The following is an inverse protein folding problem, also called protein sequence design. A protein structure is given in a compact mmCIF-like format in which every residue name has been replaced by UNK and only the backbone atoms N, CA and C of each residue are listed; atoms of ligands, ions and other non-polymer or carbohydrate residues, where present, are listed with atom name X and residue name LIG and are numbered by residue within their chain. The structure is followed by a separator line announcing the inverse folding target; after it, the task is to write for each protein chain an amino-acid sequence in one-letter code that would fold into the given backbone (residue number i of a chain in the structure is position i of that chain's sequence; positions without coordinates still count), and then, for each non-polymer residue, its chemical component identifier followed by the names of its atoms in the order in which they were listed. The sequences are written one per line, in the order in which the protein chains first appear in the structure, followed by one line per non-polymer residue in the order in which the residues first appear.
data_IF_138314377052
#
_entry.id   IF_138314377052
#
_cell.length_a   1.000
_cell.length_b   1.000
_cell.length_c   1.000
_cell.angle_alpha   90.00
_cell.angle_beta   90.00
_cell.angle_gamma   90.00
#
_symmetry.space_group_name_H-M   'P 1'
#
loop_
_entity.id
_entity.type
_entity.pdbx_description
1 polymer ?
#
# COMPACT_ATOMS: atom_id res chain seq x y z
N UNK A 1 -5.66 33.47 19.08
CA UNK A 1 -6.01 35.21 19.15
C UNK A 1 -4.48 35.52 19.44
N UNK A 2 -3.28 34.84 19.52
CA UNK A 2 -1.88 35.48 19.84
C UNK A 2 -0.85 35.02 18.90
N UNK A 3 -1.54 34.84 17.10
CA UNK A 3 -0.38 34.25 16.35
C UNK A 3 -0.82 35.40 15.26
N UNK A 4 -1.42 36.49 15.34
CA UNK A 4 -1.79 37.24 13.95
C UNK A 4 -1.07 38.24 14.14
N UNK A 5 -0.37 38.88 15.24
CA UNK A 5 0.39 39.91 14.73
C UNK A 5 1.74 40.48 14.40
N UNK A 6 2.29 38.88 13.84
CA UNK A 6 3.90 39.29 13.37
C UNK A 6 4.10 39.20 11.80
N UNK A 7 3.16 39.57 11.30
CA UNK A 7 2.46 39.52 10.00
C UNK A 7 2.59 41.03 9.10
N UNK A 8 3.01 41.82 9.69
CA UNK A 8 2.80 43.60 9.01
C UNK A 8 3.61 43.49 8.42
N UNK A 9 5.13 42.97 8.69
CA UNK A 9 6.80 43.43 7.68
C UNK A 9 7.54 42.58 6.88
N UNK A 10 6.74 41.31 5.97
CA UNK A 10 7.15 40.77 5.19
C UNK A 10 6.20 41.05 3.98
N UNK A 11 6.47 42.22 3.22
CA UNK A 11 6.02 42.56 1.94
C UNK A 11 6.44 41.16 0.87
N UNK A 12 6.31 40.21 0.92
CA UNK A 12 6.07 38.99 0.17
C UNK A 12 5.08 38.88 -0.62
N UNK A 13 5.16 40.23 -1.83
CA UNK A 13 3.99 39.83 -2.95
C UNK A 13 4.19 38.78 -3.59
N UNK A 14 3.35 37.97 -3.69
CA UNK A 14 3.01 36.60 -4.28
C UNK A 14 2.40 37.24 -5.39
N UNK A 15 3.92 37.62 -6.53
CA UNK A 15 3.38 37.55 -7.88
C UNK A 15 3.10 35.79 -8.48
N UNK A 16 2.50 35.40 -8.75
CA UNK A 16 2.05 34.60 -9.70
C UNK A 16 2.09 34.57 -11.12
N UNK A 17 3.69 33.96 -11.03
CA UNK A 17 4.58 34.07 -12.26
C UNK A 17 4.87 32.79 -12.64
N UNK A 18 3.64 32.22 -13.74
CA UNK A 18 3.41 31.26 -14.68
C UNK A 18 4.80 30.87 -15.76
N UNK A 19 5.95 31.12 -15.13
CA UNK A 19 7.00 30.38 -15.53
C UNK A 19 7.19 29.32 -15.74
N UNK A 20 6.51 28.71 -16.52
CA UNK A 20 6.64 26.84 -16.75
C UNK A 20 7.56 26.56 -17.59
N UNK A 21 8.56 26.85 -17.85
CA UNK A 21 9.76 26.99 -18.37
C UNK A 21 11.13 27.35 -17.34
N UNK A 22 11.03 26.58 -16.36
CA UNK A 22 12.24 26.57 -15.28
C UNK A 22 13.25 25.32 -15.66
N UNK A 23 14.00 24.83 -15.52
CA UNK A 23 14.46 23.62 -15.38
C UNK A 23 14.15 22.81 -13.93
N UNK A 24 13.76 23.36 -13.39
CA UNK A 24 13.26 22.94 -11.68
C UNK A 24 11.78 22.27 -11.71
N UNK A 25 11.40 23.05 -13.00
CA UNK A 25 9.89 22.34 -13.06
C UNK A 25 9.62 21.80 -14.46
N UNK A 26 10.72 21.36 -15.20
CA UNK A 26 10.59 20.05 -15.91
C UNK A 26 10.81 18.50 -14.96
N UNK A 27 12.44 19.03 -13.97
CA UNK A 27 12.77 17.70 -13.10
C UNK A 27 11.72 17.70 -12.17
N UNK A 28 10.53 18.18 -11.87
CA UNK A 28 9.18 18.15 -10.68
C UNK A 28 8.59 17.77 -11.67
N UNK A 29 8.15 17.82 -13.20
CA UNK A 29 7.39 16.95 -13.79
C UNK A 29 7.67 15.96 -14.16
N UNK A 30 9.15 15.42 -14.40
CA UNK A 30 10.00 14.17 -14.38
C UNK A 30 9.65 13.34 -12.91
N UNK A 31 9.72 14.10 -11.89
CA UNK A 31 9.53 13.08 -10.51
C UNK A 31 8.00 12.92 -10.26
N UNK A 32 7.39 13.71 -10.63
CA UNK A 32 6.00 13.63 -10.83
C UNK A 32 5.29 12.63 -11.04
N UNK A 33 5.64 12.43 -12.95
CA UNK A 33 4.85 11.75 -13.91
C UNK A 33 4.58 10.29 -13.50
N UNK A 34 6.07 10.02 -12.93
CA UNK A 34 5.82 8.70 -12.49
C UNK A 34 5.38 8.05 -11.21
N UNK A 35 5.05 9.14 -10.27
CA UNK A 35 4.27 8.88 -9.00
C UNK A 35 3.23 8.91 -9.39
N UNK A 36 2.54 9.80 -10.28
CA UNK A 36 1.46 9.67 -10.50
C UNK A 36 0.68 8.39 -11.33
N UNK A 37 1.74 7.47 -12.04
CA UNK A 37 1.40 6.56 -12.92
C UNK A 37 1.32 5.27 -11.64
N UNK A 38 1.89 5.57 -10.77
CA UNK A 38 1.94 4.72 -9.44
C UNK A 38 0.42 4.60 -8.66
N UNK A 39 -0.17 5.82 -8.83
CA UNK A 39 -1.55 6.29 -7.73
C UNK A 39 -2.24 5.81 -7.97
N UNK A 40 -2.66 5.56 -9.48
CA UNK A 40 -3.90 4.82 -10.65
C UNK A 40 -3.91 3.34 -10.51
N UNK A 41 -2.71 2.69 -9.90
CA UNK A 41 -2.57 0.96 -10.28
C UNK A 41 -3.89 0.23 -9.01
N UNK A 42 -3.82 1.23 -7.84
CA UNK A 42 -4.54 0.45 -7.00
C UNK A 42 -6.37 0.57 -7.29
N UNK A 43 -6.66 1.65 -7.86
CA UNK A 43 -8.16 1.64 -8.10
C UNK A 43 -8.09 1.00 -9.49
N UNK A 44 -7.07 0.94 -10.39
CA UNK A 44 -7.59 0.18 -11.39
C UNK A 44 -7.70 -1.32 -11.15
N UNK A 45 -6.69 -1.69 -9.95
CA UNK A 45 -7.11 -3.41 -9.33
C UNK A 45 -8.23 -3.41 -8.67
N UNK A 46 -8.71 -2.34 -7.97
CA UNK A 46 -10.16 -2.70 -7.64
C UNK A 46 -11.18 -2.79 -8.64
N UNK A 47 -10.79 -2.13 -9.70
CA UNK A 47 -11.64 -1.75 -10.57
C UNK A 47 -11.94 -3.41 -11.35
N UNK A 48 -10.80 -3.74 -11.23
CA UNK A 48 -10.72 -5.02 -11.89
C UNK A 48 -11.66 -6.02 -11.05
N UNK A 49 -11.25 -5.83 -9.62
CA UNK A 49 -12.12 -7.14 -8.44
C UNK A 49 -13.70 -6.99 -8.78
N UNK A 50 -13.91 -5.86 -9.08
CA UNK A 50 -15.49 -5.50 -9.22
C UNK A 50 -15.34 -6.50 -10.40
N UNK A 51 -15.38 -6.06 -11.54
CA UNK A 51 -15.15 -6.63 -13.45
C UNK A 51 -15.15 -8.37 -12.70
N UNK A 52 -15.00 -8.48 -12.42
CA UNK A 52 -14.57 -10.18 -11.72
C UNK A 52 -15.72 -10.39 -11.07
N UNK A 53 -15.73 -10.45 -9.83
CA UNK A 53 -17.04 -10.69 -9.22
C UNK A 53 -18.14 -10.35 -10.09
N UNK A 54 -18.05 -9.46 -10.71
CA UNK A 54 -19.21 -9.33 -11.41
C UNK A 54 -20.09 -10.33 -12.42
N UNK A 55 -19.18 -11.10 -12.95
CA UNK A 55 -19.31 -12.74 -13.49
C UNK A 55 -19.30 -13.63 -12.56
N UNK A 56 -19.41 -13.87 -11.45
CA UNK A 56 -19.60 -14.69 -10.25
C UNK A 56 -20.57 -14.94 -9.48
N UNK A 57 -21.22 -14.13 -9.96
CA UNK A 57 -23.10 -14.33 -9.51
C UNK A 57 -23.28 -13.36 -8.31
N UNK A 58 -24.85 -13.39 -8.00
CA UNK A 58 -25.08 -12.73 -7.12
C UNK A 58 -24.83 -12.27 -5.58
N UNK A 59 -24.34 -11.32 -5.13
CA UNK A 59 -23.73 -11.01 -4.08
C UNK A 59 -22.13 -11.16 -3.58
N UNK A 60 -21.51 -11.23 -5.14
CA UNK A 60 -20.18 -11.43 -5.04
C UNK A 60 -19.41 -10.17 -5.00
N UNK A 61 -19.73 -8.97 -5.84
CA UNK A 61 -19.36 -7.75 -5.71
C UNK A 61 -19.79 -7.44 -4.21
N UNK A 62 -21.05 -7.42 -3.21
CA UNK A 62 -21.10 -7.46 -1.74
C UNK A 62 -20.00 -7.80 -1.09
N UNK A 63 -20.02 -9.26 -1.15
CA UNK A 63 -19.34 -9.84 -0.22
C UNK A 63 -17.96 -9.53 -0.30
N UNK A 64 -17.35 -9.06 -1.77
CA UNK A 64 -15.74 -8.64 -2.27
C UNK A 64 -15.51 -6.91 -1.33
N UNK A 65 -16.68 -5.94 -1.34
CA UNK A 65 -16.07 -5.24 -0.89
C UNK A 65 -16.23 -4.98 0.23
N UNK A 66 -17.12 -5.46 1.51
CA UNK A 66 -17.20 -5.88 2.68
C UNK A 66 -15.75 -6.35 3.15
N UNK A 67 -15.25 -7.23 2.45
CA UNK A 67 -14.28 -8.02 2.61
C UNK A 67 -12.57 -7.30 2.33
N UNK A 68 -12.79 -6.12 1.21
CA UNK A 68 -11.92 -5.14 1.07
C UNK A 68 -11.97 -4.49 2.20
N UNK A 69 -13.19 -4.04 2.86
CA UNK A 69 -12.92 -2.99 3.77
C UNK A 69 -12.74 -3.30 5.30
N UNK A 70 -12.91 -4.67 5.30
CA UNK A 70 -12.35 -5.09 6.70
C UNK A 70 -10.54 -5.70 6.28
N UNK A 71 -10.34 -5.74 5.57
CA UNK A 71 -8.81 -5.90 5.03
C UNK A 71 -8.29 -4.41 5.01
N UNK A 72 -8.87 -3.72 4.59
CA UNK A 72 -8.10 -1.98 4.86
C UNK A 72 -7.94 -1.69 6.23
N UNK A 73 -8.78 -2.06 7.38
CA UNK A 73 -8.73 -1.17 8.66
C UNK A 73 -7.41 -1.95 9.17
N UNK A 74 -6.51 -3.06 9.17
CA UNK A 74 -5.75 -2.80 9.93
C UNK A 74 -4.20 -2.97 9.09
N UNK A 75 -4.09 -2.61 7.96
CA UNK A 75 -3.22 -2.60 6.69
C UNK A 75 -3.13 -0.82 6.98
N UNK A 76 -4.39 -0.24 6.89
CA UNK A 76 -4.25 1.48 7.62
C UNK A 76 -3.80 1.89 8.72
N UNK A 77 -4.23 1.00 9.70
CA UNK A 77 -4.09 1.22 11.17
C UNK A 77 -2.81 1.52 11.23
N UNK A 78 -2.11 0.11 10.69
CA UNK A 78 -0.72 -0.37 11.25
C UNK A 78 0.42 0.10 10.03
N UNK A 79 0.01 -0.35 8.84
CA UNK A 79 1.12 -0.15 7.93
C UNK A 79 1.41 1.48 7.79
N UNK A 80 -0.14 1.67 6.83
CA UNK A 80 0.48 3.28 6.88
C UNK A 80 1.00 4.11 8.10
N UNK A 81 0.12 4.32 9.09
CA UNK A 81 0.44 5.29 10.59
C UNK A 81 2.10 4.94 10.70
N UNK A 82 2.41 3.78 10.66
CA UNK A 82 3.78 3.28 11.44
C UNK A 82 4.90 3.92 10.60
N UNK A 83 4.42 3.74 9.03
CA UNK A 83 5.41 3.89 7.88
C UNK A 83 5.43 5.67 7.73
N UNK A 84 4.34 6.23 8.19
CA UNK A 84 4.35 7.55 7.80
C UNK A 84 5.23 8.26 9.30
N UNK A 85 5.22 7.56 10.28
CA UNK A 85 6.04 8.12 11.40
C UNK A 85 7.46 7.72 10.99
N UNK A 86 7.84 7.02 10.56
CA UNK A 86 9.11 6.27 10.21
C UNK A 86 9.68 7.19 9.39
N UNK A 87 9.00 7.65 8.26
CA UNK A 87 9.61 8.66 6.65
C UNK A 87 10.57 9.59 7.13
N UNK A 88 9.91 10.82 7.95
CA UNK A 88 10.98 11.52 8.24
C UNK A 88 13.00 11.01 8.76
N UNK A 89 12.86 10.15 9.78
CA UNK A 89 13.70 9.36 10.47
C UNK A 89 14.76 9.00 9.19
N UNK A 90 14.10 7.98 8.27
CA UNK A 90 14.69 7.18 7.11
C UNK A 90 14.96 8.40 5.95
N UNK A 91 14.14 9.32 6.02
CA UNK A 91 14.80 10.26 4.68
C UNK A 91 16.13 11.59 5.05
N UNK A 92 16.19 11.55 7.05
CA UNK A 92 17.54 12.12 7.40
C UNK A 92 18.74 11.44 7.42
N UNK A 93 18.73 10.18 7.73
CA UNK A 93 19.62 9.32 7.36
C UNK A 93 19.83 8.91 6.52
N UNK A 94 19.12 9.07 5.53
CA UNK A 94 19.74 8.69 3.80
C UNK A 94 20.26 9.49 3.26
N UNK A 95 19.95 11.12 3.74
CA UNK A 95 20.66 12.71 3.21
C UNK A 95 21.89 13.06 4.07
N UNK A 96 22.19 11.95 5.69
CA UNK A 96 23.29 11.90 6.21
C UNK A 96 24.31 11.10 5.70
N UNK A 97 24.09 9.94 4.74
CA UNK A 97 24.54 9.27 4.34
C UNK A 97 24.90 7.68 5.37
N UNK A 98 23.87 7.84 6.74
CA UNK A 98 24.21 6.77 7.84
C UNK A 98 23.32 5.83 7.22
N UNK A 99 23.73 4.61 6.56
CA UNK A 99 23.78 3.92 6.23
C UNK A 99 23.19 2.88 7.17
N UNK A 100 23.57 2.87 8.10
CA UNK A 100 23.41 0.98 9.88
C UNK A 100 22.02 1.97 10.14
N UNK A 101 22.24 3.51 10.41
CA UNK A 101 20.57 3.86 11.01
C UNK A 101 19.46 3.75 9.90
N UNK A 102 19.71 3.93 8.92
CA UNK A 102 18.79 3.68 7.93
C UNK A 102 18.47 2.18 7.74
N UNK A 103 19.16 1.20 7.71
CA UNK A 103 18.85 0.11 7.85
C UNK A 103 17.82 -0.81 8.98
N UNK A 104 18.61 -0.09 10.22
CA UNK A 104 17.93 -0.52 11.69
C UNK A 104 16.65 -0.08 11.52
N UNK A 105 16.81 1.40 11.54
CA UNK A 105 14.90 2.18 11.46
C UNK A 105 14.04 1.34 10.31
N UNK A 106 14.45 0.46 9.33
CA UNK A 106 13.64 -0.21 8.21
C UNK A 106 13.47 -1.38 8.49
N UNK A 107 14.33 -1.72 9.02
CA UNK A 107 13.92 -3.65 9.63
C UNK A 107 13.32 -3.94 10.86
N UNK A 108 13.21 -2.13 11.73
CA UNK A 108 12.41 -2.10 12.83
C UNK A 108 11.18 -2.04 12.58
N UNK A 109 11.03 -1.39 11.87
CA UNK A 109 9.65 -0.95 11.22
C UNK A 109 8.76 -1.65 10.31
N UNK A 110 9.64 -2.70 9.78
CA UNK A 110 9.09 -3.88 8.97
C UNK A 110 8.72 -4.90 9.83
N UNK A 111 9.79 -5.23 10.78
CA UNK A 111 9.55 -6.40 11.64
C UNK A 111 8.20 -6.00 12.83
N UNK A 112 8.11 -5.09 13.07
CA UNK A 112 6.84 -4.19 13.78
C UNK A 112 5.55 -4.78 12.96
N UNK A 113 5.52 -3.63 12.08
CA UNK A 113 4.27 -3.90 11.13
C UNK A 113 3.78 -5.03 10.47
N UNK A 114 5.03 -6.22 10.31
CA UNK A 114 4.92 -7.33 9.66
C UNK A 114 4.01 -8.19 10.81
N UNK A 115 4.86 -7.95 12.15
CA UNK A 115 4.09 -9.29 13.25
C UNK A 115 2.43 -8.56 13.79
N UNK A 116 2.56 -7.38 13.71
CA UNK A 116 0.84 -6.82 14.29
C UNK A 116 0.17 -6.93 13.35
N UNK A 117 0.81 -6.88 11.99
CA UNK A 117 -0.53 -7.39 10.34
C UNK A 117 -0.68 -8.62 10.73
N UNK A 118 0.22 -9.63 10.74
CA UNK A 118 0.39 -11.16 10.75
C UNK A 118 -0.97 -11.76 12.28
N UNK A 119 -0.57 -10.69 13.24
CA UNK A 119 -1.38 -10.90 14.11
C UNK A 119 -3.07 -10.64 13.94
N UNK A 120 -3.12 -9.48 13.34
CA UNK A 120 -4.23 -8.86 12.86
C UNK A 120 -5.09 -9.82 11.77
N UNK A 121 -4.32 -10.30 11.21
CA UNK A 121 -4.68 -11.18 10.18
C UNK A 121 -5.11 -12.55 10.30
N UNK A 122 -4.21 -13.10 11.36
CA UNK A 122 -4.90 -14.19 11.83
C UNK A 122 -6.06 -13.76 12.86
N UNK A 123 -6.11 -12.92 13.40
CA UNK A 123 -7.29 -12.92 14.13
C UNK A 123 -8.64 -12.29 13.54
N UNK A 124 -8.28 -11.76 12.13
CA UNK A 124 -9.56 -11.37 10.98
C UNK A 124 -9.76 -13.04 10.42
N UNK A 125 -9.08 -13.66 10.70
CA UNK A 125 -9.20 -14.81 9.66
C UNK A 125 -10.09 -15.86 10.79
N UNK A 126 -9.88 -15.92 11.97
CA UNK A 126 -10.62 -16.58 12.62
C UNK A 126 -12.07 -16.44 13.39
N UNK A 127 -11.60 -15.09 13.41
CA UNK A 127 -13.58 -13.99 13.93
C UNK A 127 -14.22 -13.87 12.38
N UNK A 128 -13.87 -13.52 11.09
CA UNK A 128 -14.64 -14.12 9.93
C UNK A 128 -15.90 -13.76 9.86
N UNK A 129 -15.90 -15.59 10.41
CA UNK A 129 -17.76 -15.94 10.89
C UNK A 129 -18.49 -14.66 11.64
N UNK A 130 -17.74 -14.79 12.74
CA UNK A 130 -18.54 -13.88 13.73
C UNK A 130 -18.33 -12.64 13.68
N UNK A 131 -17.95 -11.89 12.70
CA UNK A 131 -17.63 -10.25 12.81
C UNK A 131 -18.90 -10.28 11.21
N UNK A 132 -18.82 -11.03 10.20
CA UNK A 132 -19.85 -10.75 9.21
C UNK A 132 -21.05 -10.97 9.90
N UNK A 133 -20.95 -11.83 10.96
CA UNK A 133 -22.30 -12.26 11.22
C UNK A 133 -23.12 -11.12 12.10
N UNK A 134 -22.28 -10.57 13.33
CA UNK A 134 -22.89 -9.55 13.95
C UNK A 134 -22.46 -8.32 13.38
N UNK A 135 -22.23 -7.72 11.90
CA UNK A 135 -21.94 -6.57 11.75
C UNK A 135 -23.36 -6.26 10.61
N UNK A 136 -22.72 -7.51 9.84
CA UNK A 136 -23.86 -7.51 8.62
C UNK A 136 -24.96 -8.20 8.46
N UNK A 137 -24.98 -9.72 9.38
CA UNK A 137 -25.87 -10.70 9.40
C UNK A 137 -27.69 -9.90 9.78
N UNK A 138 -28.92 -10.59 9.51
CA UNK A 138 -30.13 -10.47 9.87
C UNK A 138 -30.96 -9.31 8.83
N UNK A 139 -31.94 -9.53 9.03
CA UNK A 139 -32.66 -8.85 7.83
C UNK A 139 -33.09 -8.93 6.21
N UNK A 140 -32.08 -8.38 5.34
CA UNK A 140 -32.39 -8.77 4.06
C UNK A 140 -30.60 -9.73 3.86
N UNK A 141 -29.95 -9.94 4.80
CA UNK A 141 -28.68 -10.32 4.19
C UNK A 141 -28.32 -11.86 5.19
N UNK A 142 -28.69 -12.53 4.58
CA UNK A 142 -30.03 -13.95 4.76
C UNK A 142 -27.54 -14.72 5.49
N UNK A 143 -28.42 -16.07 5.55
CA UNK A 143 -27.20 -17.05 6.13
C UNK A 143 -26.19 -17.22 5.17
N UNK A 144 -26.89 -17.41 3.88
CA UNK A 144 -26.08 -18.18 2.55
C UNK A 144 -24.79 -16.32 2.78
N UNK A 145 -25.75 -15.28 2.53
CA UNK A 145 -24.51 -14.25 2.09
C UNK A 145 -23.51 -13.77 3.18
N UNK A 146 -24.08 -14.44 4.45
CA UNK A 146 -22.92 -14.21 5.75
C UNK A 146 -21.91 -15.15 5.20
N UNK A 147 -22.40 -16.36 5.02
CA UNK A 147 -20.96 -17.21 5.12
C UNK A 147 -20.15 -17.17 3.87
N UNK A 148 -20.82 -16.58 2.83
CA UNK A 148 -20.28 -16.32 1.51
C UNK A 148 -19.03 -14.94 2.06
N UNK A 149 -19.47 -14.02 2.46
CA UNK A 149 -18.90 -12.70 3.17
C UNK A 149 -17.49 -12.96 3.98
N UNK A 150 -18.10 -14.08 5.00
CA UNK A 150 -17.03 -14.19 5.71
C UNK A 150 -15.73 -15.31 5.25
N UNK A 151 -16.11 -16.18 4.37
CA UNK A 151 -14.93 -17.01 3.42
C UNK A 151 -14.38 -16.23 2.78
N UNK A 152 -14.76 -15.10 2.20
CA UNK A 152 -13.86 -13.90 1.21
C UNK A 152 -12.99 -13.53 2.79
N UNK A 153 -13.36 -12.70 3.36
CA UNK A 153 -13.11 -11.65 4.39
C UNK A 153 -11.71 -12.94 5.01
N UNK A 154 -11.94 -14.35 5.32
CA UNK A 154 -11.14 -15.18 5.44
C UNK A 154 -9.69 -15.26 4.49
N UNK A 155 -9.75 -15.14 3.70
CA UNK A 155 -9.14 -15.71 2.59
C UNK A 155 -8.13 -14.11 2.30
N UNK A 156 -9.09 -13.39 2.45
CA UNK A 156 -8.19 -11.62 2.33
C UNK A 156 -7.15 -11.25 3.02
N UNK A 157 -7.45 -12.08 4.84
CA UNK A 157 -6.81 -11.78 5.85
C UNK A 157 -5.38 -11.97 5.64
N UNK A 158 -5.18 -13.16 4.40
CA UNK A 158 -3.73 -13.64 3.85
C UNK A 158 -3.27 -12.71 3.09
N UNK A 159 -3.78 -11.63 2.71
CA UNK A 159 -3.02 -10.63 1.88
C UNK A 159 -2.69 -9.66 3.09
N UNK A 160 -3.01 -8.85 4.01
CA UNK A 160 -2.62 -8.04 5.37
C UNK A 160 -1.39 -8.02 5.06
N UNK A 161 -0.67 -9.19 5.53
CA UNK A 161 0.94 -8.40 5.97
C UNK A 161 1.68 -7.77 4.99
N UNK A 162 1.34 -8.23 4.02
CA UNK A 162 2.06 -8.31 2.29
C UNK A 162 2.34 -6.86 1.85
N UNK A 163 0.10 -6.43 1.91
CA UNK A 163 -0.21 -5.03 1.28
C UNK A 163 0.18 -3.90 2.51
N UNK A 164 0.34 -4.00 4.05
CA UNK A 164 0.69 -3.71 5.00
C UNK A 164 2.14 -3.08 4.87
N UNK A 165 3.73 -4.19 4.29
CA UNK A 165 4.53 -3.99 4.18
C UNK A 165 4.81 -3.35 3.06
N UNK A 166 4.72 -3.37 2.28
CA UNK A 166 4.40 -2.61 0.86
C UNK A 166 4.29 -0.71 0.80
N UNK A 167 3.86 -0.23 2.44
CA UNK A 167 4.08 0.79 2.52
C UNK A 167 5.46 1.67 3.40
N UNK A 168 6.06 0.32 4.11
CA UNK A 168 7.47 1.38 4.53
C UNK A 168 8.34 1.38 3.89
N UNK A 169 8.26 -0.23 2.73
CA UNK A 169 9.21 -0.62 1.99
C UNK A 169 8.88 0.48 0.76
N UNK A 170 7.78 1.03 0.59
CA UNK A 170 7.71 2.36 -0.87
C UNK A 170 8.01 3.79 0.12
N UNK A 171 7.78 3.85 1.23
CA UNK A 171 8.76 5.12 2.03
C UNK A 171 10.17 5.39 2.16
N UNK A 172 10.71 3.69 2.55
CA UNK A 172 12.13 3.83 2.33
C UNK A 172 12.26 4.39 0.59
N UNK A 173 12.26 3.58 -0.10
CA UNK A 173 11.97 4.32 -1.76
C UNK A 173 12.10 5.04 -2.28
N UNK A 174 10.92 5.56 -1.20
CA UNK A 174 10.55 7.16 -1.79
C UNK A 174 11.94 8.58 -0.63
N UNK A 175 12.49 7.92 0.65
CA UNK A 175 13.25 8.57 0.68
C UNK A 175 14.55 8.53 -0.13
N UNK A 176 15.04 7.77 -0.56
CA UNK A 176 15.94 7.48 -1.75
C UNK A 176 16.10 8.42 -3.27
N UNK A 177 15.07 8.93 -3.31
CA UNK A 177 14.50 9.56 -4.40
C UNK A 177 14.43 8.87 -6.14
N UNK A 178 14.04 7.40 -5.88
CA UNK A 178 13.72 7.22 -7.11
C UNK A 178 12.42 6.34 -6.92
N UNK A 179 11.54 6.98 -7.91
CA UNK A 179 9.85 6.77 -8.30
C UNK A 179 9.74 5.80 -9.29
N UNK A 180 11.20 5.56 -10.33
CA UNK A 180 10.91 4.36 -11.26
C UNK A 180 10.67 2.96 -11.06
N UNK A 181 11.36 2.67 -10.11
CA UNK A 181 11.80 1.49 -9.14
C UNK A 181 10.26 1.15 -8.59
N UNK A 182 9.31 2.23 -7.72
CA UNK A 182 7.97 1.63 -7.24
C UNK A 182 7.24 2.01 -8.34
N UNK A 183 6.99 2.16 -9.34
CA UNK A 183 6.37 2.20 -10.97
C UNK A 183 6.71 0.71 -11.32
N UNK A 184 7.83 0.59 -11.32
CA UNK A 184 8.15 -1.21 -11.96
C UNK A 184 7.50 -2.06 -11.23
N UNK A 185 8.19 -1.96 -9.15
CA UNK A 185 6.98 -2.94 -8.79
C UNK A 185 5.66 -2.56 -8.87
N UNK A 186 4.99 -1.60 -8.68
CA UNK A 186 3.52 -1.64 -8.90
C UNK A 186 2.71 -2.26 -9.97
N UNK A 187 3.43 -1.83 -11.33
CA UNK A 187 2.78 -2.60 -12.23
C UNK A 187 3.01 -4.33 -12.35
N UNK A 188 3.65 -4.44 -12.14
CA UNK A 188 4.21 -6.11 -11.72
C UNK A 188 3.71 -6.81 -10.84
N UNK A 189 3.45 -6.15 -9.76
CA UNK A 189 2.57 -6.19 -8.62
C UNK A 189 0.71 -6.59 -9.34
N UNK A 190 1.04 -5.23 -10.16
CA UNK A 190 -0.54 -5.95 -10.66
C UNK A 190 -1.05 -7.03 -11.72
N UNK A 191 0.21 -7.11 -12.34
CA UNK A 191 0.18 -8.23 -13.57
C UNK A 191 0.28 -9.49 -12.82
N UNK A 192 1.03 -9.82 -11.62
CA UNK A 192 0.78 -10.90 -11.37
C UNK A 192 -1.01 -11.03 -10.36
N UNK A 193 -1.09 -9.91 -9.60
CA UNK A 193 -2.33 -10.08 -9.19
C UNK A 193 -3.54 -10.83 -10.37
N UNK A 194 -3.64 -9.71 -11.81
CA UNK A 194 -4.43 -10.57 -12.74
C UNK A 194 -4.17 -11.82 -13.47
N UNK A 195 -2.51 -12.20 -13.17
CA UNK A 195 -2.40 -13.91 -13.69
C UNK A 195 -2.98 -14.35 -12.77
N UNK A 196 -2.58 -14.29 -11.52
CA UNK A 196 -3.03 -15.32 -10.28
C UNK A 196 -4.01 -15.28 -10.14
N UNK A 197 -4.89 -14.27 -10.53
CA UNK A 197 -6.32 -14.29 -9.96
C UNK A 197 -7.32 -14.85 -10.97
N UNK A 198 -7.03 -14.82 -12.06
CA UNK A 198 -7.62 -15.27 -13.55
C UNK A 198 -7.48 -16.90 -13.44
N UNK A 199 -6.00 -17.48 -12.61
CA UNK A 199 -5.53 -19.14 -12.97
C UNK A 199 -6.60 -19.09 -11.21
N UNK A 200 -6.85 -18.74 -10.96
CA UNK A 200 -7.36 -19.02 -9.42
C UNK A 200 -8.68 -19.06 -9.36
N UNK A 201 -9.49 -17.86 -9.99
CA UNK A 201 -10.96 -17.61 -9.70
C UNK A 201 -11.61 -18.84 -10.72
N UNK A 202 -11.12 -19.80 -11.70
CA UNK A 202 -11.89 -20.69 -12.03
C UNK A 202 -12.05 -22.02 -11.04
N UNK A 203 -11.30 -22.28 -10.34
CA UNK A 203 -11.31 -23.15 -9.42
C UNK A 203 -11.93 -22.84 -8.72
N UNK A 204 -11.87 -21.90 -8.01
CA UNK A 204 -12.17 -21.16 -6.40
C UNK A 204 -13.27 -20.38 -6.41
N UNK A 205 -13.46 -20.11 -7.69
CA UNK A 205 -14.84 -19.12 -7.57
C UNK A 205 -14.20 -17.70 -7.01
N UNK A 206 -14.69 -16.93 -6.00
CA UNK A 206 -14.54 -15.71 -5.65
C UNK A 206 -13.73 -15.62 -4.58
N UNK A 207 -13.02 -16.69 -4.18
CA UNK A 207 -11.98 -16.76 -2.96
C UNK A 207 -10.47 -16.16 -4.33
N UNK A 208 -10.61 -16.84 -5.68
CA UNK A 208 -9.33 -16.75 -5.97
C UNK A 208 -9.10 -15.36 -6.26
N UNK A 209 -9.74 -14.39 -6.03
CA UNK A 209 -9.36 -13.01 -6.26
C UNK A 209 -8.23 -12.02 -5.14
N UNK A 210 -8.75 -12.71 -3.90
CA UNK A 210 -8.27 -12.37 -2.70
C UNK A 210 -6.72 -13.34 -2.57
N UNK A 211 -6.75 -14.59 -3.03
CA UNK A 211 -5.69 -15.22 -3.40
C UNK A 211 -4.74 -14.68 -4.29
N UNK A 212 -5.07 -14.06 -5.50
CA UNK A 212 -4.37 -13.63 -6.85
C UNK A 212 -3.83 -12.18 -6.13
N UNK A 213 -4.44 -11.07 -5.44
CA UNK A 213 -4.31 -10.43 -4.80
C UNK A 213 -3.03 -10.03 -3.68
N UNK A 214 -3.43 -10.96 -3.09
CA UNK A 214 -1.83 -11.97 -1.86
C UNK A 214 -1.02 -12.19 -2.20
N UNK A 215 -0.56 -12.13 -3.89
CA UNK A 215 0.17 -13.17 -4.72
C UNK A 215 0.94 -11.81 -5.44
N UNK A 216 -0.13 -11.43 -5.66
CA UNK A 216 0.60 -9.84 -6.40
C UNK A 216 0.99 -8.62 -5.22
N UNK A 217 0.68 -8.55 -4.24
CA UNK A 217 1.76 -7.75 -3.30
C UNK A 217 2.92 -8.08 -2.88
N UNK A 218 2.40 -9.73 -2.68
CA UNK A 218 3.55 -10.23 -2.02
C UNK A 218 4.98 -9.71 -3.28
N UNK A 219 4.42 -10.48 -4.38
CA UNK A 219 5.36 -9.66 -5.91
C UNK A 219 5.97 -8.82 -5.86
N UNK A 220 5.18 -7.36 -5.29
CA UNK A 220 5.29 -5.88 -5.17
C UNK A 220 6.42 -5.96 -4.30
N UNK A 221 6.48 -6.55 -3.36
CA UNK A 221 6.91 -5.75 -1.86
C UNK A 221 8.51 -6.98 -1.87
N UNK A 222 8.24 -8.08 -2.73
CA UNK A 222 9.91 -8.89 -3.08
C UNK A 222 10.71 -7.94 -4.35
N UNK A 223 9.70 -6.94 -5.37
CA UNK A 223 10.37 -6.04 -6.26
C UNK A 223 10.94 -5.50 -5.51
N UNK A 224 10.31 -4.35 -4.48
CA UNK A 224 10.86 -3.18 -3.70
C UNK A 224 11.76 -3.68 -2.90
N UNK A 225 11.37 -4.62 -2.12
CA UNK A 225 12.95 -4.98 -1.44
C UNK A 225 14.42 -5.71 -1.88
N UNK A 226 14.20 -5.84 -2.96
CA UNK A 226 15.33 -6.17 -3.77
C UNK A 226 15.88 -5.00 -4.69
N UNK A 227 15.08 -4.38 -4.71
CA UNK A 227 15.90 -2.40 -5.49
C UNK A 227 15.92 -1.44 -4.06
N UNK A 228 15.32 -1.60 -3.14
CA UNK A 228 15.96 -1.05 -1.60
C UNK A 228 17.46 -1.63 -1.51
N UNK A 229 17.60 -3.07 -1.22
CA UNK A 229 18.76 -3.48 -0.86
C UNK A 229 19.90 -3.21 -1.94
N UNK A 230 19.23 -3.34 -3.35
CA UNK A 230 20.60 -2.51 -4.03
C UNK A 230 20.90 -0.95 -3.83
N UNK A 231 19.96 -0.36 -3.14
CA UNK A 231 20.01 1.24 -3.06
C UNK A 231 20.93 1.45 -1.82
N UNK A 232 20.63 0.56 -1.11
CA UNK A 232 20.65 0.53 0.37
C UNK A 232 22.85 0.99 0.33
N UNK A 233 23.22 -0.06 -0.26
CA UNK A 233 24.51 -0.94 -1.10
C UNK A 233 25.15 0.52 -1.70
N UNK A 234 24.53 1.37 -2.09
CA UNK A 234 25.16 3.03 -3.12
C UNK A 234 25.52 4.02 -1.43
N UNK A 235 24.23 3.65 -0.60
CA UNK A 235 24.68 4.80 0.02
C UNK A 235 26.09 4.84 0.88
N UNK A 236 26.61 3.64 0.53
CA UNK A 236 28.00 3.26 1.79
C UNK A 236 29.38 3.95 0.66
N UNK A 237 29.13 3.90 -0.78
CA UNK A 237 30.40 4.49 -1.70
C UNK A 237 30.40 5.87 -1.73
N UNK A 238 29.49 6.75 -1.40
CA UNK A 238 28.99 8.20 -1.19
C UNK A 238 29.69 8.57 0.09
N UNK A 239 30.16 8.51 0.67
CA UNK A 239 31.27 9.04 1.82
C UNK A 239 32.62 8.76 1.28
N UNK A 240 33.11 10.58 0.68
CA UNK A 240 34.22 10.86 1.04
C UNK A 240 35.16 10.85 1.99
N UNK A 241 36.37 10.33 1.92
CA UNK A 241 36.85 9.99 3.16
C UNK A 241 38.09 11.31 3.83
#
# INVERSE_FOLDING_TARGET
MLRAIGTTRTTFRIRPGFHVRTPVFATFVRLMLPRMASVGIEPLTFAYFTAVAAGLGAGSISALNFALDYQVLPVSLIGVSFSLAVFPVLSAAFSSGDRDGFQRVLLRNVAIIGLLTSAAAVALFVLSGVLVDVLLGGGRFGPEAVALTASVVAVFAVSIPFDALAYPLSRALYATHNTVYQVISSFAGLGAVVLASQAMVGPLGILGIPLGYAAGVATKDVLLALFLIRRVRQIDISRPG
#
